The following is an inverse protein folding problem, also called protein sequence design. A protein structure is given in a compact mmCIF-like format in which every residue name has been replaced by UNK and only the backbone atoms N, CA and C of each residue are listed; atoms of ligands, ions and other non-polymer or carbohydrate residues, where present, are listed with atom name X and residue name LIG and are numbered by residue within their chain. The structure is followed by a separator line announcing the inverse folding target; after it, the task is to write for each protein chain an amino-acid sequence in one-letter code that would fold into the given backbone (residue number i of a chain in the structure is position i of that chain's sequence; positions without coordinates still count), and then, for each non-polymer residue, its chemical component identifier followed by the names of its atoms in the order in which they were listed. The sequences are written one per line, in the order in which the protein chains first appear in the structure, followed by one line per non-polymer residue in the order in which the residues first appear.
data_IF_095202259350
#
_entry.id   IF_095202259350
#
_cell.length_a   1.000
_cell.length_b   1.000
_cell.length_c   1.000
_cell.angle_alpha   90.00
_cell.angle_beta   90.00
_cell.angle_gamma   90.00
#
_symmetry.space_group_name_H-M   'P 1'
#
loop_
_entity.id
_entity.type
_entity.pdbx_description
1 polymer ?
#
# COMPACT_ATOMS: atom_id res chain seq x y z
N UNK A 1 -26.42 13.06 -12.41
CA UNK A 1 -25.66 12.05 -11.43
C UNK A 1 -26.53 10.94 -11.42
N UNK A 2 -28.28 10.96 -12.00
CA UNK A 2 -28.84 9.86 -11.67
C UNK A 2 -28.96 9.38 -13.11
N UNK A 3 -28.81 9.96 -14.36
CA UNK A 3 -27.95 9.27 -15.65
C UNK A 3 -27.14 8.55 -15.44
N UNK A 4 -25.77 9.47 -15.05
CA UNK A 4 -24.25 8.29 -15.02
C UNK A 4 -24.66 7.00 -13.82
N UNK A 5 -25.28 7.14 -13.14
CA UNK A 5 -25.87 6.57 -12.22
C UNK A 5 -26.58 4.92 -13.12
N UNK A 6 -27.66 5.22 -13.78
CA UNK A 6 -28.55 4.31 -14.23
C UNK A 6 -27.47 3.98 -15.44
N UNK A 7 -26.52 4.14 -16.04
CA UNK A 7 -25.60 4.02 -17.63
C UNK A 7 -24.21 2.76 -16.83
N UNK A 8 -23.76 3.80 -15.86
CA UNK A 8 -22.29 3.24 -15.59
C UNK A 8 -22.68 2.74 -14.11
N UNK A 9 -23.53 3.22 -12.93
CA UNK A 9 -23.53 2.37 -11.94
C UNK A 9 -22.63 0.90 -11.57
N UNK A 10 -23.47 0.13 -12.74
CA UNK A 10 -22.57 -1.09 -12.81
C UNK A 10 -21.22 -1.37 -12.68
N UNK A 11 -20.45 -0.69 -13.47
CA UNK A 11 -19.24 -0.46 -13.67
C UNK A 11 -18.18 0.03 -12.64
N UNK A 12 -19.02 1.15 -11.93
CA UNK A 12 -18.75 1.45 -11.21
C UNK A 12 -18.31 0.42 -9.46
N UNK A 13 -19.60 -0.50 -9.37
CA UNK A 13 -19.92 -0.91 -8.16
C UNK A 13 -19.72 -2.77 -8.05
N UNK A 14 -20.41 -3.20 -9.16
CA UNK A 14 -20.36 -4.59 -9.65
C UNK A 14 -19.88 -5.69 -10.68
N UNK A 15 -20.07 -5.42 -11.84
CA UNK A 15 -19.97 -6.05 -13.06
C UNK A 15 -20.51 -5.25 -13.88
N UNK A 16 -19.97 -4.76 -14.80
CA UNK A 16 -20.41 -4.47 -16.18
C UNK A 16 -20.90 -5.28 -17.39
N UNK A 17 -20.76 -6.44 -17.15
CA UNK A 17 -21.20 -7.61 -17.96
C UNK A 17 -19.90 -7.99 -19.21
N UNK A 18 -18.58 -7.39 -18.98
CA UNK A 18 -17.64 -7.68 -19.93
C UNK A 18 -16.16 -7.95 -18.93
N UNK A 19 -16.09 -7.36 -17.28
CA UNK A 19 -15.07 -7.34 -16.91
C UNK A 19 -15.69 -7.02 -15.36
N UNK A 20 -14.34 -7.04 -14.77
CA UNK A 20 -14.40 -6.68 -12.88
C UNK A 20 -14.82 -4.94 -13.15
N UNK A 21 -15.63 -4.89 -11.75
CA UNK A 21 -16.24 -3.67 -11.75
C UNK A 21 -14.55 -2.45 -11.04
N UNK A 22 -14.34 -1.70 -11.14
CA UNK A 22 -13.43 -0.31 -10.90
C UNK A 22 -13.29 -0.38 -9.05
N UNK A 23 -14.74 -0.66 -8.73
CA UNK A 23 -14.17 -0.46 -6.95
C UNK A 23 -13.64 -2.13 -7.12
N UNK A 24 -13.72 -3.04 -7.26
CA UNK A 24 -13.54 -4.44 -7.39
C UNK A 24 -11.85 -4.38 -7.60
N UNK A 25 -11.43 -3.80 -8.75
CA UNK A 25 -10.00 -3.86 -9.18
C UNK A 25 -9.76 -3.05 -8.18
N UNK A 26 -9.74 -1.49 -7.80
CA UNK A 26 -9.19 -0.52 -6.50
C UNK A 26 -9.37 -1.56 -5.54
N UNK A 27 -9.98 -2.07 -4.76
CA UNK A 27 -9.84 -2.99 -4.03
C UNK A 27 -8.98 -4.11 -3.76
N UNK A 28 -8.53 -4.92 -5.13
CA UNK A 28 -7.89 -5.93 -4.86
C UNK A 28 -6.95 -5.58 -5.12
N UNK A 29 -6.34 -4.19 -6.31
CA UNK A 29 -5.21 -3.83 -6.36
C UNK A 29 -4.24 -2.77 -5.21
N UNK A 30 -5.26 -2.29 -4.14
CA UNK A 30 -4.89 -1.75 -2.99
C UNK A 30 -4.53 -3.14 -2.02
N UNK A 31 -5.45 -4.16 -2.19
CA UNK A 31 -4.93 -5.32 -0.69
C UNK A 31 -3.68 -6.24 -1.28
N UNK A 32 -3.42 -6.26 -2.60
CA UNK A 32 -2.23 -6.99 -3.32
C UNK A 32 -1.34 -5.92 -3.38
N UNK A 33 -1.08 -5.06 -3.43
CA UNK A 33 0.05 -4.14 -3.20
C UNK A 33 0.19 -3.77 -1.70
N UNK A 34 -0.82 -3.94 -1.12
CA UNK A 34 -0.74 -3.89 0.76
C UNK A 34 0.10 -4.76 1.17
N UNK A 35 -0.01 -6.16 0.67
CA UNK A 35 0.14 -7.62 1.14
C UNK A 35 1.78 -7.64 0.57
N UNK A 36 1.78 -7.36 -0.33
CA UNK A 36 3.52 -7.50 -1.18
C UNK A 36 4.23 -6.17 -0.36
N UNK A 37 3.99 -5.39 0.31
CA UNK A 37 4.79 -4.26 0.87
C UNK A 37 4.77 -4.32 2.31
N UNK A 38 3.88 -5.27 3.04
CA UNK A 38 3.85 -5.47 4.07
C UNK A 38 4.64 -6.82 4.21
N UNK A 39 4.62 -7.93 3.30
CA UNK A 39 5.86 -9.31 3.39
C UNK A 39 7.10 -8.67 2.76
N UNK A 40 7.47 -7.29 2.34
CA UNK A 40 8.70 -7.17 2.46
C UNK A 40 9.15 -6.21 3.04
N UNK A 41 8.07 -5.18 3.56
CA UNK A 41 8.53 -4.37 5.05
C UNK A 41 9.31 -5.25 6.03
N UNK A 42 8.35 -6.05 6.27
CA UNK A 42 8.76 -6.85 7.92
C UNK A 42 10.13 -7.03 8.25
N UNK A 43 10.80 -7.71 7.33
CA UNK A 43 12.11 -8.03 7.20
C UNK A 43 13.00 -6.97 6.43
N UNK A 44 12.73 -6.30 6.20
CA UNK A 44 13.17 -4.91 5.46
C UNK A 44 13.70 -3.80 6.68
N UNK A 45 12.38 -4.09 7.67
CA UNK A 45 12.75 -3.05 9.08
C UNK A 45 13.68 -3.58 9.93
N UNK A 46 13.69 -4.77 10.18
CA UNK A 46 14.66 -5.60 11.02
C UNK A 46 16.24 -5.45 10.52
N UNK A 47 16.45 -5.28 9.20
CA UNK A 47 17.39 -5.32 8.22
C UNK A 47 17.70 -3.72 8.67
N UNK A 48 16.84 -2.13 8.37
CA UNK A 48 16.86 -1.12 8.48
C UNK A 48 17.57 -0.71 9.89
N UNK A 49 16.82 -1.89 11.05
CA UNK A 49 17.31 -0.88 12.32
C UNK A 49 18.61 -1.49 13.18
N UNK A 50 19.40 -2.96 11.79
CA UNK A 50 20.62 -3.24 12.26
C UNK A 50 21.24 -2.80 12.30
N UNK A 51 22.41 -2.75 13.66
CA UNK A 51 23.60 -2.42 13.08
C UNK A 51 24.54 -2.60 12.37
N UNK A 52 24.57 -3.66 11.54
CA UNK A 52 25.22 -3.94 10.33
C UNK A 52 24.99 -3.42 9.23
N UNK A 53 25.87 -2.15 8.60
CA UNK A 53 25.81 -1.07 7.66
C UNK A 53 25.99 -2.25 6.41
N UNK A 54 26.18 -3.06 6.26
CA UNK A 54 25.95 -3.92 4.87
C UNK A 54 24.56 -4.71 4.14
N UNK A 55 23.91 -4.75 5.88
CA UNK A 55 22.31 -4.49 6.09
C UNK A 55 21.86 -3.38 5.71
N UNK A 56 21.79 -2.39 6.28
CA UNK A 56 21.06 -1.47 6.43
C UNK A 56 21.24 -0.31 5.63
N UNK A 57 22.36 -0.38 5.18
CA UNK A 57 22.57 1.01 3.85
C UNK A 57 21.76 0.27 2.47
N UNK A 58 21.67 -0.68 2.38
CA UNK A 58 20.91 -0.88 0.81
C UNK A 58 19.63 -0.80 0.90
N UNK A 59 19.07 -0.92 2.27
CA UNK A 59 17.48 -0.98 2.72
C UNK A 59 17.28 0.68 2.73
N UNK A 60 18.10 1.45 3.25
CA UNK A 60 18.24 2.70 3.26
C UNK A 60 18.27 3.11 2.01
N UNK A 61 19.16 2.79 0.96
CA UNK A 61 18.99 3.48 -0.40
C UNK A 61 17.63 3.23 -1.15
N UNK A 62 17.42 2.00 -0.96
CA UNK A 62 15.20 1.63 -1.44
C UNK A 62 14.66 2.44 -0.92
N UNK A 63 14.61 2.76 0.51
CA UNK A 63 13.91 3.24 1.17
C UNK A 63 13.86 4.72 0.77
N UNK A 64 14.75 5.34 0.63
CA UNK A 64 14.86 6.71 0.04
C UNK A 64 14.68 6.88 -0.81
N UNK A 65 15.04 6.35 -2.19
CA UNK A 65 14.48 5.93 -3.61
C UNK A 65 13.21 6.61 -3.70
N UNK A 66 12.50 5.22 -3.13
CA UNK A 66 10.82 5.15 -3.25
C UNK A 66 10.03 5.69 -2.40
N UNK A 67 10.79 6.36 -1.42
CA UNK A 67 10.01 7.43 -0.45
C UNK A 67 10.50 9.28 -0.96
N UNK A 68 11.41 9.00 -1.64
CA UNK A 68 12.12 10.56 -2.06
C UNK A 68 11.21 10.40 -3.77
N UNK A 69 10.91 9.61 -4.36
CA UNK A 69 9.88 10.05 -6.06
C UNK A 69 8.61 9.75 -5.57
N UNK A 70 8.05 10.81 -6.35
CA UNK A 70 6.58 10.12 -6.65
C UNK A 70 6.06 8.94 -7.44
N UNK A 71 4.83 8.60 -6.42
CA UNK A 71 4.29 7.52 -7.21
C UNK A 71 4.19 6.59 -8.26
N UNK A 72 3.59 8.04 -8.95
CA UNK A 72 3.23 8.41 -10.22
C UNK A 72 4.34 8.03 -11.23
N UNK A 73 5.31 8.97 -10.82
CA UNK A 73 6.70 9.18 -11.76
C UNK A 73 7.47 6.78 -11.51
N UNK A 74 7.35 6.62 -10.58
CA UNK A 74 7.67 4.98 -10.69
C UNK A 74 6.48 4.40 -11.25
N UNK A 75 5.28 4.91 -11.10
CA UNK A 75 4.56 3.85 -12.30
C UNK A 75 4.95 4.12 -13.77
N UNK A 76 4.97 5.15 -14.17
CA UNK A 76 5.21 5.26 -15.44
C UNK A 76 6.86 4.98 -15.96
N UNK A 77 7.53 5.19 -15.11
CA UNK A 77 8.98 4.56 -15.72
C UNK A 77 8.70 2.75 -15.41
N UNK A 78 7.89 2.21 -14.56
CA UNK A 78 7.91 0.77 -14.69
C UNK A 78 7.01 0.16 -16.06
N UNK A 79 6.30 1.08 -16.18
CA UNK A 79 4.88 0.91 -17.42
C UNK A 79 5.60 1.17 -18.62
N UNK A 80 6.18 2.29 -18.43
CA UNK A 80 6.76 2.44 -20.04
C UNK A 80 8.03 2.70 -20.33
N UNK A 81 8.65 3.31 -19.33
CA UNK A 81 10.01 2.93 -19.63
C UNK A 81 10.86 1.56 -19.30
N UNK A 82 10.73 0.89 -18.11
CA UNK A 82 11.45 -0.61 -18.20
C UNK A 82 10.65 -1.50 -19.80
N UNK A 83 9.17 -1.14 -19.67
CA UNK A 83 8.80 -1.76 -21.42
C UNK A 83 9.55 -1.56 -22.25
N UNK A 84 9.98 -0.29 -22.51
CA UNK A 84 10.89 -0.20 -23.38
C UNK A 84 12.11 -0.94 -23.88
N UNK A 85 12.98 -1.40 -22.94
CA UNK A 85 14.18 -1.44 -23.09
C UNK A 85 14.06 -2.72 -23.55
N UNK A 86 14.80 -3.09 -24.92
CA UNK A 86 15.01 -4.47 -25.81
C UNK A 86 14.97 -5.56 -25.20
N UNK A 87 15.86 -5.43 -23.87
CA UNK A 87 15.81 -6.95 -23.30
C UNK A 87 14.97 -7.23 -22.43
N UNK A 88 14.03 -6.45 -22.02
CA UNK A 88 12.62 -6.41 -21.36
C UNK A 88 12.01 -7.12 -22.51
N UNK A 89 11.76 -6.55 -23.52
CA UNK A 89 10.88 -7.18 -24.87
C UNK A 89 11.28 -7.74 -25.58
N UNK A 90 12.94 -8.76 -25.45
CA UNK A 90 13.23 -10.20 -25.89
C UNK A 90 13.22 -11.26 -25.52
N UNK A 91 12.74 -11.24 -23.78
CA UNK A 91 12.16 -12.36 -22.84
C UNK A 91 11.07 -12.24 -23.10
N UNK A 92 10.26 -13.58 -23.45
CA UNK A 92 8.94 -13.73 -22.94
C UNK A 92 8.36 -13.56 -21.70
N UNK A 93 8.83 -14.34 -21.24
CA UNK A 93 8.39 -13.72 -19.16
C UNK A 93 8.47 -12.04 -19.06
N UNK A 94 9.31 -11.35 -19.22
CA UNK A 94 9.27 -10.17 -19.03
C UNK A 94 8.72 -9.11 -19.54
N UNK A 95 8.64 -9.57 -20.99
CA UNK A 95 7.54 -8.62 -21.89
C UNK A 95 5.89 -9.03 -21.28
N UNK A 96 5.65 -10.43 -21.12
CA UNK A 96 3.72 -10.24 -20.86
C UNK A 96 3.96 -9.94 -19.37
N UNK A 97 4.70 -9.74 -18.88
CA UNK A 97 4.76 -9.22 -17.06
C UNK A 97 4.68 -7.92 -17.87
N UNK A 98 5.58 -6.90 -18.00
CA UNK A 98 5.58 -5.99 -18.17
C UNK A 98 4.29 -4.77 -19.12
N UNK A 99 3.93 -5.93 -20.09
CA UNK A 99 2.83 -5.15 -20.97
C UNK A 99 1.45 -4.99 -20.07
N UNK A 100 1.38 -5.61 -18.64
CA UNK A 100 0.24 -5.39 -17.96
C UNK A 100 0.34 -4.62 -17.05
N UNK A 101 -0.50 -3.00 -17.55
CA UNK A 101 -0.23 -2.06 -16.92
C UNK A 101 -1.16 -2.46 -15.29
N UNK A 102 -1.42 -3.57 -14.73
CA UNK A 102 -1.80 -4.33 -13.54
C UNK A 102 -0.83 -4.82 -13.05
N UNK A 103 -0.12 -5.29 -13.90
CA UNK A 103 1.20 -5.88 -12.73
C UNK A 103 2.44 -5.13 -12.59
N UNK A 104 2.49 -4.34 -13.78
CA UNK A 104 3.17 -2.61 -13.34
C UNK A 104 2.79 -1.93 -12.05
N UNK A 105 1.33 -2.08 -12.21
CA UNK A 105 1.16 -1.21 -11.26
C UNK A 105 1.12 -1.90 -9.64
N UNK A 106 1.01 -3.31 -9.76
CA UNK A 106 0.91 -4.25 -8.00
C UNK A 106 2.55 -3.52 -8.07
N UNK A 107 3.81 -4.00 -8.78
CA UNK A 107 4.88 -3.94 -8.60
C UNK A 107 5.26 -2.39 -7.75
N UNK A 108 4.79 -0.98 -8.81
CA UNK A 108 5.50 0.26 -8.02
C UNK A 108 4.44 0.65 -7.19
N UNK A 109 3.45 0.07 -6.95
CA UNK A 109 2.67 0.39 -5.77
C UNK A 109 3.24 -0.40 -4.19
N UNK A 110 3.32 -1.75 -5.01
CA UNK A 110 3.55 -2.59 -3.77
C UNK A 110 5.33 -2.03 -3.45
N UNK A 111 6.15 -1.84 -3.96
CA UNK A 111 7.26 -1.19 -3.94
C UNK A 111 7.69 -0.14 -3.18
N UNK A 112 6.76 0.69 -3.09
CA UNK A 112 6.40 2.22 -3.08
C UNK A 112 5.95 1.97 -1.41
N UNK A 113 4.74 1.55 -1.01
CA UNK A 113 4.04 1.19 0.27
C UNK A 113 5.04 0.32 0.95
N UNK A 114 5.86 -0.69 0.74
CA UNK A 114 7.06 -1.34 1.13
C UNK A 114 8.02 -0.55 1.67
N UNK A 115 8.37 0.70 0.78
CA UNK A 115 9.42 1.46 1.55
C UNK A 115 8.60 2.27 2.95
N UNK A 116 7.35 2.76 2.32
CA UNK A 116 6.85 4.01 3.52
C UNK A 116 6.90 2.95 5.11
N UNK A 117 6.07 1.49 4.59
CA UNK A 117 5.93 0.20 5.57
C UNK A 117 7.13 0.07 6.17
N UNK A 118 8.43 0.01 5.57
CA UNK A 118 9.51 -0.49 6.09
C UNK A 118 10.16 0.86 7.12
N UNK A 119 9.85 1.74 7.13
CA UNK A 119 10.59 2.93 7.70
C UNK A 119 9.14 3.53 9.03
N UNK A 120 8.23 2.95 8.71
CA UNK A 120 7.17 2.90 10.06
C UNK A 120 7.50 2.33 10.79
N UNK A 121 7.54 0.77 10.52
CA UNK A 121 7.90 -0.01 10.87
C UNK A 121 9.45 -0.25 11.75
N UNK A 122 10.61 0.21 11.04
CA UNK A 122 11.78 0.53 11.81
C UNK A 122 11.83 1.62 12.83
N UNK A 123 11.03 2.79 12.70
CA UNK A 123 10.49 3.69 13.83
C UNK A 123 9.96 2.86 15.14
N UNK A 124 9.12 2.17 14.71
CA UNK A 124 8.39 1.60 15.91
C UNK A 124 9.35 0.56 16.55
N UNK A 125 10.27 -0.34 16.12
CA UNK A 125 11.35 -1.07 16.63
C UNK A 125 12.27 -0.57 17.23
N UNK A 126 12.67 1.26 16.54
CA UNK A 126 13.27 1.99 17.48
C UNK A 126 12.96 2.46 18.79
N UNK A 127 11.17 2.64 18.84
CA UNK A 127 10.48 3.26 19.63
C UNK A 127 10.95 2.33 20.74
N UNK A 128 10.86 1.02 20.42
CA UNK A 128 10.88 0.21 22.21
C UNK A 128 11.72 0.29 23.15
N UNK A 129 11.40 0.14 24.39
CA UNK A 129 12.08 0.87 25.63
C UNK A 129 13.09 -0.46 26.28
N UNK A 130 13.99 0.19 26.26
CA UNK A 130 15.68 -0.41 26.42
C UNK A 130 15.50 -1.20 27.98
N UNK A 131 14.41 -0.99 28.56
CA UNK A 131 13.76 -1.74 29.64
C UNK A 131 13.42 -3.06 29.14
N UNK A 132 12.30 -3.23 27.98
CA UNK A 132 12.06 -4.45 27.26
C UNK A 132 12.90 -5.41 26.30
N UNK A 133 13.79 -4.85 26.38
CA UNK A 133 15.16 -5.52 25.68
C UNK A 133 15.96 -6.05 26.55
N UNK A 134 15.94 -5.06 27.67
CA UNK A 134 17.20 -5.55 28.98
C UNK A 134 16.63 -6.71 29.43
N UNK A 135 15.07 -6.71 29.69
CA UNK A 135 14.28 -7.34 30.91
C UNK A 135 14.77 -9.17 29.79
N UNK A 136 14.01 -8.74 28.33
CA UNK A 136 14.37 -10.08 27.99
C UNK A 136 15.62 -10.69 27.57
N UNK A 137 17.01 -9.74 27.96
CA UNK A 137 18.49 -10.48 28.08
C UNK A 137 18.78 -10.76 29.32
N UNK A 138 17.74 -10.14 30.22
CA UNK A 138 17.93 -11.31 31.53
C UNK A 138 17.41 -12.34 31.93
N UNK A 139 16.52 -12.62 30.78
CA UNK A 139 15.83 -13.55 31.05
C UNK A 139 16.26 -15.00 29.90
N UNK A 140 17.89 -14.53 29.53
CA UNK A 140 18.39 -15.21 29.06
C UNK A 140 17.85 -15.69 27.43
N UNK A 141 16.95 -14.59 27.03
CA UNK A 141 16.60 -15.04 25.03
C UNK A 141 17.74 -14.30 24.23
N UNK A 142 17.72 -15.22 23.68
CA UNK A 142 18.88 -15.04 21.99
C UNK A 142 18.24 -14.14 21.95
N UNK A 143 18.93 -13.29 20.61
CA UNK A 143 18.78 -12.58 20.04
C UNK A 143 17.57 -12.58 18.81
N UNK A 144 17.37 -13.85 18.02
CA UNK A 144 16.44 -13.84 17.22
C UNK A 144 15.15 -14.51 18.24
N UNK A 145 15.29 -14.80 19.17
CA UNK A 145 13.85 -15.51 20.32
C UNK A 145 13.36 -14.27 20.61
N UNK A 146 13.90 -12.98 21.38
CA UNK A 146 13.55 -11.88 21.25
C UNK A 146 12.90 -10.58 20.16
N UNK A 147 13.45 -11.14 18.66
CA UNK A 147 12.99 -10.02 17.78
C UNK A 147 11.09 -11.34 17.98
N UNK A 148 11.42 -12.56 17.84
CA UNK A 148 10.47 -12.91 17.03
C UNK A 148 9.02 -13.11 18.11
N UNK A 149 9.60 -13.01 19.23
CA UNK A 149 8.48 -12.97 20.71
C UNK A 149 8.19 -11.37 21.27
N UNK A 150 9.09 -10.57 21.02
CA UNK A 150 8.58 -9.68 22.15
C UNK A 150 8.84 -8.40 21.15
N UNK A 151 9.93 -7.99 20.27
CA UNK A 151 10.33 -6.72 19.67
C UNK A 151 9.43 -6.38 18.38
N UNK A 152 9.35 -8.04 17.17
CA UNK A 152 8.90 -8.01 16.07
C UNK A 152 6.75 -7.58 16.82
N UNK A 153 5.95 -8.58 17.31
CA UNK A 153 4.98 -8.69 17.87
C UNK A 153 4.45 -7.01 18.09
N UNK A 154 5.24 -6.24 19.16
CA UNK A 154 5.01 -5.24 20.02
C UNK A 154 5.31 -3.69 19.18
N UNK A 155 6.18 -3.95 18.10
CA UNK A 155 6.69 -3.03 16.89
C UNK A 155 5.23 -2.98 15.97
N UNK A 156 4.63 -3.94 15.92
CA UNK A 156 3.59 -4.42 14.58
C UNK A 156 2.13 -3.63 15.24
N UNK A 157 2.16 -3.99 16.54
CA UNK A 157 0.73 -3.45 17.23
C UNK A 157 0.99 -1.70 17.44
N UNK A 158 2.09 -1.10 17.57
CA UNK A 158 2.56 0.03 17.84
C UNK A 158 2.50 0.80 16.49
N UNK A 159 2.93 0.00 15.77
CA UNK A 159 2.76 1.24 14.05
C UNK A 159 1.39 1.10 13.84
N UNK A 160 0.93 0.62 14.42
CA UNK A 160 -1.14 -0.05 13.74
C UNK A 160 -1.71 1.58 13.09
N UNK A 161 -1.63 2.62 13.95
CA UNK A 161 -1.79 4.06 13.92
C UNK A 161 -1.32 4.43 12.99
N UNK A 162 0.17 4.14 12.16
CA UNK A 162 0.63 4.73 11.42
C UNK A 162 0.16 4.17 10.19
N UNK A 163 0.73 2.54 10.29
CA UNK A 163 0.12 1.65 9.07
C UNK A 163 -1.52 2.69 8.55
N UNK A 164 -2.04 2.49 9.27
CA UNK A 164 -3.90 2.95 9.04
C UNK A 164 -3.50 4.22 8.09
N UNK A 165 -2.90 4.72 8.49
CA UNK A 165 -2.75 6.24 7.90
C UNK A 165 -2.10 6.08 6.20
N UNK A 166 -1.05 5.35 6.18
CA UNK A 166 -0.51 4.51 5.05
C UNK A 166 -1.41 3.66 3.71
N UNK A 167 -2.33 2.81 4.89
CA UNK A 167 -3.10 2.64 3.58
C UNK A 167 -4.23 3.28 3.17
N UNK A 168 -4.80 4.10 3.97
CA UNK A 168 -5.65 5.21 3.64
C UNK A 168 -5.15 5.93 2.27
N UNK A 169 -3.49 6.53 2.31
CA UNK A 169 -2.81 7.37 1.78
C UNK A 169 -2.62 6.21 0.22
N UNK A 170 -2.12 4.97 0.22
CA UNK A 170 -2.41 3.89 -0.87
C UNK A 170 -3.78 3.60 -1.68
N UNK A 171 -4.79 3.74 -1.08
CA UNK A 171 -6.23 3.79 -1.16
C UNK A 171 -6.25 4.95 -2.41
N UNK A 172 -5.80 6.08 -2.02
CA UNK A 172 -5.58 7.61 -2.27
C UNK A 172 -4.92 7.18 -3.87
N UNK A 173 -3.85 6.68 -3.55
CA UNK A 173 -2.67 6.41 -4.24
C UNK A 173 -2.86 5.65 -5.64
N UNK A 174 -3.81 4.75 -5.35
CA UNK A 174 -4.97 3.06 -6.49
C UNK A 174 -5.11 4.39 -7.75
N UNK A 175 -5.83 5.37 -7.47
CA UNK A 175 -6.19 6.27 -8.47
C UNK A 175 -5.52 6.61 -9.36
N UNK A 176 -3.89 6.47 -9.54
CA UNK A 176 -3.39 6.89 -10.20
C UNK A 176 -2.59 5.75 -11.29
N UNK A 177 -3.64 4.21 -10.78
CA UNK A 177 -3.26 2.85 -11.63
C UNK A 177 -4.06 3.40 -12.82
N UNK A 178 -4.64 4.45 -13.24
CA UNK A 178 -5.55 4.38 -14.80
C UNK A 178 -4.65 4.93 -15.72
N UNK A 179 -3.76 5.85 -15.15
CA UNK A 179 -2.47 5.72 -16.25
C UNK A 179 -1.55 4.85 -16.81
N UNK A 180 -1.66 3.69 -16.18
CA UNK A 180 -1.26 1.94 -17.10
C UNK A 180 -2.17 1.77 -16.93
N UNK A 181 -3.67 2.25 -17.90
CA UNK A 181 -4.90 1.67 -18.49
C UNK A 181 -5.40 0.57 -17.67
N UNK A 182 -5.09 0.91 -16.07
CA UNK A 182 -5.94 -0.43 -15.33
C UNK A 182 -7.55 0.28 -15.15
N UNK A 183 -8.75 -0.81 -15.01
CA UNK A 183 -10.17 0.07 -14.72
C UNK A 183 -10.35 -0.08 -13.21
N UNK A 184 -9.65 0.77 -13.04
CA UNK A 184 -9.61 1.19 -11.75
C UNK A 184 -11.58 2.46 -11.33
N UNK A 185 -11.55 2.89 -10.05
CA UNK A 185 -12.80 3.69 -10.12
C UNK A 185 -12.52 4.60 -11.24
N UNK A 186 -11.34 5.47 -10.82
CA UNK A 186 -10.92 6.71 -11.65
C UNK A 186 -11.24 6.67 -12.94
N UNK A 187 -10.61 5.20 -13.81
CA UNK A 187 -10.58 4.72 -14.90
C UNK A 187 -12.33 5.03 -15.43
N UNK A 188 -12.92 4.27 -14.82
CA UNK A 188 -14.62 3.91 -15.03
C UNK A 188 -15.26 5.69 -15.20
N UNK A 189 -14.96 6.52 -14.35
CA UNK A 189 -15.18 7.74 -14.12
C UNK A 189 -14.90 9.10 -15.50
N UNK A 190 -13.95 8.31 -16.01
CA UNK A 190 -13.11 9.09 -17.00
C UNK A 190 -13.71 8.92 -18.30
N UNK A 191 -13.90 7.43 -18.28
CA UNK A 191 -15.07 7.02 -19.59
C UNK A 191 -16.72 7.23 -19.25
N UNK A 192 -16.94 7.68 -18.48
CA UNK A 192 -18.19 7.81 -18.34
C UNK A 192 -18.42 9.62 -18.91
N UNK A 193 -16.88 10.68 -18.16
CA UNK A 193 -16.74 11.90 -18.73
C UNK A 193 -16.80 11.96 -19.94
N UNK A 194 -15.71 11.26 -20.63
CA UNK A 194 -15.68 11.00 -22.01
C UNK A 194 -17.08 10.75 -23.15
N UNK A 195 -17.46 10.23 -22.21
CA UNK A 195 -19.09 10.11 -23.63
C UNK A 195 -20.02 11.27 -22.75
N UNK A 196 -20.37 11.63 -21.96
CA UNK A 196 -21.45 12.27 -20.98
C UNK A 196 -21.02 13.89 -21.24
N UNK A 197 -19.74 14.27 -21.06
CA UNK A 197 -18.77 15.20 -20.63
C UNK A 197 -19.36 16.03 -19.39
N UNK A 198 -20.26 15.30 -18.95
CA UNK A 198 -20.59 15.77 -17.53
C UNK A 198 -19.76 15.47 -16.22
N UNK A 199 -18.64 16.37 -16.37
CA UNK A 199 -17.24 15.94 -15.45
C UNK A 199 -17.66 16.19 -13.35
N UNK A 200 -18.21 17.14 -13.49
CA UNK A 200 -19.07 17.43 -12.24
C UNK A 200 -19.41 16.28 -11.44
N UNK A 201 -20.16 15.61 -12.31
CA UNK A 201 -21.37 14.42 -11.80
C UNK A 201 -20.39 13.07 -11.77
N UNK A 202 -19.51 12.41 -12.83
CA UNK A 202 -18.39 11.30 -13.05
C UNK A 202 -17.31 11.19 -12.31
N UNK A 203 -16.41 12.40 -11.80
CA UNK A 203 -15.60 12.59 -10.67
C UNK A 203 -16.56 12.68 -9.50
N UNK A 204 -17.17 13.34 -9.15
CA UNK A 204 -18.32 13.46 -8.07
C UNK A 204 -18.67 12.07 -7.59
N UNK A 205 -19.24 11.43 -8.39
CA UNK A 205 -19.34 10.04 -8.06
C UNK A 205 -18.38 9.20 -6.97
N UNK A 206 -17.31 9.03 -8.43
CA UNK A 206 -15.94 8.36 -7.87
C UNK A 206 -15.23 8.73 -6.48
N UNK A 207 -15.86 10.27 -6.05
CA UNK A 207 -15.02 11.06 -4.79
C UNK A 207 -15.66 10.54 -3.70
N UNK A 208 -16.85 9.98 -3.83
CA UNK A 208 -18.31 9.44 -2.76
C UNK A 208 -17.99 7.94 -3.01
N UNK A 209 -17.39 7.25 -3.84
CA UNK A 209 -17.25 5.97 -3.70
C UNK A 209 -15.59 5.75 -2.90
N UNK A 210 -14.96 6.60 -3.51
CA UNK A 210 -13.18 6.74 -2.59
C UNK A 210 -13.46 7.50 -0.86
N UNK A 211 -14.48 8.02 -0.90
CA UNK A 211 -14.99 8.64 0.34
C UNK A 211 -15.15 7.32 1.23
N UNK A 212 -16.22 6.90 0.98
CA UNK A 212 -17.30 5.67 1.34
C UNK A 212 -15.79 4.67 1.90
N UNK A 213 -15.52 4.43 0.88
CA UNK A 213 -14.30 3.06 1.15
C UNK A 213 -13.37 3.71 1.89
N UNK A 214 -12.46 4.79 2.38
CA UNK A 214 -11.91 5.55 3.32
C UNK A 214 -12.89 5.23 4.41
N UNK A 215 -13.86 5.83 4.62
CA UNK A 215 -14.59 5.82 6.15
C UNK A 215 -14.30 4.46 6.35
N UNK A 216 -14.93 3.18 5.52
CA UNK A 216 -14.90 1.82 6.13
C UNK A 216 -13.97 1.48 6.42
N UNK A 217 -12.79 1.91 5.92
CA UNK A 217 -11.09 1.67 6.55
C UNK A 217 -11.09 1.93 7.59
N UNK A 218 -10.85 3.41 7.33
CA UNK A 218 -10.74 4.17 8.55
C UNK A 218 -11.88 3.43 10.24
N UNK A 219 -13.08 2.80 10.22
CA UNK A 219 -13.48 2.61 10.68
C UNK A 219 -13.48 1.09 11.30
N UNK A 220 -12.90 0.24 10.20
CA UNK A 220 -12.06 -0.99 10.86
C UNK A 220 -10.96 -0.74 11.27
N UNK A 221 -9.81 -0.27 11.31
CA UNK A 221 -8.78 0.23 11.95
C UNK A 221 -9.19 0.93 13.14
N UNK A 222 -9.48 2.05 13.00
CA UNK A 222 -10.11 2.12 14.60
C UNK A 222 -11.07 1.57 15.77
N UNK A 223 -11.16 0.30 15.09
CA UNK A 223 -12.13 -1.04 15.55
C UNK A 223 -10.79 -1.47 16.37
N UNK A 224 -10.19 -2.01 15.40
CA UNK A 224 -8.19 -2.73 15.39
C UNK A 224 -7.93 -2.18 16.46
N UNK A 225 -7.58 -1.30 15.88
CA UNK A 225 -6.69 0.09 17.03
C UNK A 225 -7.31 -0.25 18.77
N UNK A 226 -8.49 -0.27 18.73
CA UNK A 226 -8.99 -0.41 20.08
C UNK A 226 -8.68 -1.34 21.09
N UNK A 227 -9.00 -2.88 19.81
CA UNK A 227 -8.35 -3.75 20.34
C UNK A 227 -6.88 -4.28 21.03
N UNK A 228 -6.27 -3.70 19.86
CA UNK A 228 -4.96 -4.49 19.85
C UNK A 228 -3.91 -3.24 20.76
N UNK A 229 -4.00 -2.38 21.33
CA UNK A 229 -3.53 -1.38 21.69
C UNK A 229 -4.07 -1.26 23.32
N UNK A 230 -5.37 -2.11 23.42
CA UNK A 230 -6.01 -1.64 24.75
C UNK A 230 -4.99 -2.04 26.58
N UNK A 231 -3.98 -2.64 25.83
CA UNK A 231 -3.01 -2.70 27.17
C UNK A 231 -2.01 -1.05 26.81
N UNK A 232 -1.75 -0.57 26.42
CA UNK A 232 -1.25 0.69 26.50
C UNK A 232 -2.42 1.48 26.75
N UNK A 233 -3.18 1.88 27.15
CA UNK A 233 -4.60 2.57 27.74
C UNK A 233 -4.17 2.61 29.18
N UNK A 234 -3.55 1.79 29.92
CA UNK A 234 -3.48 1.59 31.31
C UNK A 234 -2.35 2.70 31.71
N UNK A 235 -2.17 3.48 32.08
CA UNK A 235 -2.00 4.83 32.61
C UNK A 235 -2.13 6.50 32.27
N UNK A 236 -3.24 6.81 32.88
CA UNK A 236 -3.77 7.93 32.87
C UNK A 236 -4.12 7.87 34.01
N UNK A 237 -3.30 7.63 35.65
CA UNK A 237 -3.72 8.05 36.74
C UNK A 237 -2.90 9.11 37.04
#
# INVERSE_FOLDING_TARGET
MIEILSQYGRAFIYYDGQGLSGLVVTLWLLVASLVIGFCMAVPLAVARVSKNRWLSTPVRGYTYVFRGTPLYVQLLLIYSGVYSLEFVRAHAVLNEFFRSGLHCAILAFGLNTGAYTTEIFAGAIRAISHGEVEAARAYGMSRWTMYRRIILPSALRRALPLYSNEVILMLHATTVAFTATVPDVLKVARDANSATYMSFQAFGIAALIYLAVSFALVAAFRRAERHWLAYLAVGRH
#
